data_IF_195319286463
#
_entry.id   IF_195319286463
#
_cell.length_a   1.000
_cell.length_b   1.000
_cell.length_c   1.000
_cell.angle_alpha   90.00
_cell.angle_beta   90.00
_cell.angle_gamma   90.00
#
_symmetry.space_group_name_H-M   'P 1'
#
loop_
_entity.id
_entity.type
_entity.pdbx_description
1 polymer ?
#
# COMPACT_ATOMS: atom_id res chain seq x y z
N UNK A 1 -33.16 0.62 0.09
CA UNK A 1 -33.81 -0.73 0.20
C UNK A 1 -32.92 -1.36 1.29
N UNK A 2 -33.42 -1.89 2.16
CA UNK A 2 -32.45 -2.69 3.19
C UNK A 2 -31.84 -4.01 2.86
N UNK A 3 -31.08 -4.44 2.78
CA UNK A 3 -30.09 -5.34 2.32
C UNK A 3 -30.25 -6.56 3.27
N UNK A 4 -30.71 -7.33 2.91
CA UNK A 4 -30.61 -8.79 3.26
C UNK A 4 -30.71 -10.15 3.06
N UNK A 5 -30.44 -10.95 3.45
CA UNK A 5 -30.15 -12.37 2.66
C UNK A 5 -30.34 -13.00 1.52
N UNK A 6 -32.29 -12.41 1.41
CA UNK A 6 -33.30 -12.65 0.43
C UNK A 6 -32.96 -11.98 -0.72
N UNK A 7 -32.52 -10.55 -0.32
CA UNK A 7 -32.76 -9.11 -1.29
C UNK A 7 -31.37 -9.51 -1.99
N UNK A 8 -30.08 -9.65 -1.15
CA UNK A 8 -29.26 -9.72 -1.81
C UNK A 8 -28.75 -10.96 -3.09
N UNK A 9 -29.71 -12.29 -2.63
CA UNK A 9 -29.52 -13.70 -3.31
C UNK A 9 -30.60 -13.41 -4.96
N UNK A 10 -31.88 -12.72 -4.76
CA UNK A 10 -32.54 -12.52 -5.68
C UNK A 10 -31.99 -11.36 -6.06
N UNK A 11 -31.45 -10.23 -6.06
CA UNK A 11 -30.54 -9.46 -7.05
C UNK A 11 -29.57 -10.42 -7.60
N UNK A 12 -28.85 -10.77 -7.04
CA UNK A 12 -27.66 -11.77 -7.79
C UNK A 12 -28.39 -12.68 -8.71
N UNK A 13 -29.43 -13.61 -8.42
CA UNK A 13 -30.12 -14.13 -9.77
C UNK A 13 -30.23 -13.31 -10.66
N UNK A 14 -30.86 -12.51 -10.34
CA UNK A 14 -31.46 -11.54 -11.66
C UNK A 14 -30.03 -10.94 -12.27
N UNK A 15 -29.01 -10.35 -11.74
CA UNK A 15 -28.06 -10.17 -12.47
C UNK A 15 -27.35 -10.94 -13.37
N UNK A 16 -27.20 -12.36 -12.59
CA UNK A 16 -26.70 -13.21 -13.67
C UNK A 16 -27.58 -13.88 -14.54
N UNK A 17 -28.93 -14.12 -14.77
CA UNK A 17 -29.60 -14.37 -15.80
C UNK A 17 -29.27 -13.28 -16.71
N UNK A 18 -28.55 -12.40 -16.84
CA UNK A 18 -28.55 -11.72 -17.77
C UNK A 18 -27.70 -11.79 -18.73
N UNK A 19 -26.11 -12.39 -18.16
CA UNK A 19 -25.64 -12.09 -19.00
C UNK A 19 -24.53 -13.24 -18.85
N UNK A 20 -24.49 -14.24 -20.12
CA UNK A 20 -23.44 -15.33 -20.25
C UNK A 20 -22.64 -15.63 -19.15
N UNK A 21 -21.83 -14.54 -19.27
CA UNK A 21 -20.21 -14.49 -18.46
C UNK A 21 -20.76 -14.54 -16.60
N UNK A 22 -22.39 -14.68 -16.19
CA UNK A 22 -22.11 -14.92 -15.45
C UNK A 22 -23.24 -15.85 -15.23
N UNK A 23 -23.30 -16.65 -16.18
CA UNK A 23 -24.49 -17.68 -16.13
C UNK A 23 -23.38 -19.07 -15.16
N UNK A 24 -24.77 -19.81 -14.41
CA UNK A 24 -24.05 -20.84 -13.36
C UNK A 24 -23.17 -20.67 -12.05
N UNK A 25 -23.70 -19.16 -12.20
CA UNK A 25 -22.60 -18.52 -11.04
C UNK A 25 -22.79 -18.62 -9.76
N UNK A 26 -23.17 -18.86 -8.60
CA UNK A 26 -24.05 -18.94 -7.48
C UNK A 26 -22.89 -17.75 -6.68
N UNK A 27 -24.09 -16.89 -6.12
CA UNK A 27 -23.74 -16.27 -4.42
C UNK A 27 -22.88 -16.88 -3.74
N UNK A 28 -21.63 -15.76 -3.36
CA UNK A 28 -20.78 -16.23 -2.45
C UNK A 28 -21.92 -17.08 -1.09
N UNK A 29 -21.08 -17.95 -0.04
CA UNK A 29 -21.27 -17.63 1.29
C UNK A 29 -22.09 -16.57 1.56
N UNK A 30 -23.26 -16.98 2.53
CA UNK A 30 -23.34 -15.22 3.31
C UNK A 30 -23.67 -16.11 4.38
N UNK A 31 -23.09 -15.30 5.21
CA UNK A 31 -23.22 -15.66 7.16
C UNK A 31 -24.10 -14.91 7.68
N UNK A 32 -24.83 -15.22 8.81
CA UNK A 32 -25.41 -14.47 9.64
C UNK A 32 -25.28 -13.78 10.97
N UNK A 33 -23.83 -14.22 11.19
CA UNK A 33 -23.63 -13.84 12.49
C UNK A 33 -21.53 -13.96 11.88
N UNK A 34 -20.94 -12.87 12.76
CA UNK A 34 -19.32 -12.86 12.37
C UNK A 34 -18.52 -14.03 12.60
N UNK A 35 -19.32 -15.18 14.19
CA UNK A 35 -18.53 -16.21 14.22
C UNK A 35 -19.20 -17.41 12.67
N UNK A 36 -20.15 -17.00 12.32
CA UNK A 36 -20.34 -17.95 11.19
C UNK A 36 -19.62 -17.16 9.64
N UNK A 37 -19.01 -15.67 10.05
CA UNK A 37 -18.37 -15.97 8.82
C UNK A 37 -17.08 -16.33 8.85
N UNK A 38 -16.13 -16.24 10.16
CA UNK A 38 -15.21 -16.70 10.60
C UNK A 38 -15.14 -18.64 9.94
N UNK A 39 -15.67 -19.22 10.59
CA UNK A 39 -16.16 -20.57 10.43
C UNK A 39 -15.93 -20.77 8.37
N UNK A 40 -16.98 -20.20 7.79
CA UNK A 40 -16.79 -20.15 6.66
C UNK A 40 -15.66 -20.15 6.15
N UNK A 41 -15.19 -18.70 6.67
CA UNK A 41 -13.87 -18.51 5.37
C UNK A 41 -12.50 -19.20 5.96
N UNK A 42 -12.51 -19.64 7.57
CA UNK A 42 -11.33 -20.68 7.61
C UNK A 42 -11.89 -21.99 6.61
N UNK A 43 -12.92 -22.72 6.74
CA UNK A 43 -13.31 -23.84 6.07
C UNK A 43 -13.06 -23.44 4.31
N UNK A 44 -13.13 -22.37 4.12
CA UNK A 44 -13.05 -21.86 2.43
C UNK A 44 -11.20 -21.60 2.07
N UNK A 45 -10.16 -21.35 3.29
CA UNK A 45 -8.54 -21.71 3.59
C UNK A 45 -8.05 -22.99 3.32
N UNK A 46 -8.43 -23.73 4.26
CA UNK A 46 -8.33 -25.16 4.77
C UNK A 46 -9.08 -26.15 2.99
N UNK A 47 -9.93 -25.70 2.78
CA UNK A 47 -10.21 -26.49 0.77
C UNK A 47 -8.85 -25.49 -0.08
N UNK A 48 -8.96 -24.72 0.16
CA UNK A 48 -7.75 -24.45 -1.00
C UNK A 48 -6.66 -24.81 -0.54
N UNK A 49 -5.92 -24.81 0.85
CA UNK A 49 -4.43 -25.32 1.10
C UNK A 49 -4.30 -26.96 0.79
N UNK A 50 -5.80 -28.10 0.76
CA UNK A 50 -5.72 -29.42 0.97
C UNK A 50 -5.74 -29.99 -1.06
N UNK A 51 -5.18 -28.93 -1.41
CA UNK A 51 -4.89 -29.59 -3.10
C UNK A 51 -5.88 -30.02 -4.19
N UNK A 52 -6.31 -28.62 -4.42
CA UNK A 52 -6.38 -28.74 -5.70
C UNK A 52 -6.09 -27.17 -6.80
N UNK A 53 -4.72 -27.70 -6.62
CA UNK A 53 -3.57 -27.24 -7.77
C UNK A 53 -3.82 -27.65 -9.02
N UNK A 54 -5.07 -26.10 -9.47
CA UNK A 54 -5.99 -25.92 -11.02
C UNK A 54 -6.14 -25.14 -11.17
N UNK A 55 -5.53 -23.85 -11.06
CA UNK A 55 -5.63 -22.60 -11.52
C UNK A 55 -6.50 -21.55 -10.75
N UNK A 56 -5.87 -20.72 -10.37
CA UNK A 56 -6.01 -19.21 -9.66
C UNK A 56 -6.42 -19.06 -8.37
N UNK A 57 -5.58 -18.08 -7.62
CA UNK A 57 -5.35 -17.47 -6.84
C UNK A 57 -5.39 -18.35 -4.88
N UNK A 58 -4.67 -18.08 -4.30
CA UNK A 58 -4.75 -18.27 -3.12
C UNK A 58 -6.00 -17.02 -2.05
N UNK A 59 -6.59 -16.56 -2.72
CA UNK A 59 -7.38 -15.72 -2.27
C UNK A 59 -8.72 -15.99 -1.80
N UNK A 60 -8.25 -17.42 -0.86
CA UNK A 60 -9.82 -17.84 0.00
C UNK A 60 -11.01 -17.15 -0.28
N UNK A 61 -11.93 -18.18 -1.10
CA UNK A 61 -12.96 -16.81 -1.90
C UNK A 61 -13.82 -16.29 -0.68
N UNK A 62 -13.95 -14.92 -1.66
CA UNK A 62 -15.43 -14.22 -0.79
C UNK A 62 -16.41 -14.90 -0.46
N UNK A 63 -16.63 -14.48 1.29
CA UNK A 63 -17.51 -14.60 1.97
C UNK A 63 -18.12 -13.52 1.93
N UNK A 64 -19.71 -13.40 2.51
CA UNK A 64 -20.16 -12.35 3.04
C UNK A 64 -20.79 -12.34 4.50
N UNK A 65 -21.10 -11.04 5.09
CA UNK A 65 -22.21 -10.78 5.98
C UNK A 65 -22.66 -10.23 5.77
N UNK A 66 -23.79 -9.78 6.20
CA UNK A 66 -25.40 -9.07 6.20
C UNK A 66 -26.22 -8.57 7.68
N UNK A 67 -25.60 -7.48 8.12
CA UNK A 67 -25.66 -7.01 9.00
C UNK A 67 -27.05 -6.79 9.12
N UNK A 68 -28.16 -7.00 10.72
CA UNK A 68 -29.24 -6.08 10.65
C UNK A 68 -29.26 -4.89 10.06
N UNK A 69 -28.47 -4.05 10.30
CA UNK A 69 -28.98 -2.34 9.51
C UNK A 69 -28.58 -2.17 7.61
N UNK A 70 -28.27 -3.45 7.08
CA UNK A 70 -27.85 -3.57 5.89
C UNK A 70 -26.92 -3.72 5.47
N UNK A 71 -25.84 -3.21 6.19
CA UNK A 71 -24.62 -3.30 5.55
C UNK A 71 -23.73 -4.75 5.02
N UNK A 72 -23.17 -4.59 4.21
CA UNK A 72 -22.60 -6.01 3.86
C UNK A 72 -21.61 -6.18 3.82
N UNK A 73 -20.66 -6.66 4.68
CA UNK A 73 -19.07 -7.17 4.69
C UNK A 73 -18.63 -8.18 4.10
N UNK A 74 -17.35 -7.76 3.09
CA UNK A 74 -16.97 -8.96 2.45
C UNK A 74 -15.81 -9.31 2.75
N UNK A 75 -15.52 -10.57 2.82
CA UNK A 75 -14.16 -11.08 3.40
C UNK A 75 -13.09 -12.36 2.30
N UNK A 76 -12.36 -11.59 2.21
CA UNK A 76 -11.38 -13.31 1.47
C UNK A 76 -10.89 -13.82 2.86
N UNK A 77 -10.53 -14.84 3.57
CA UNK A 77 -10.32 -15.90 4.15
C UNK A 77 -10.42 -14.91 5.92
N UNK A 78 -10.12 -15.73 6.67
CA UNK A 78 -10.70 -15.39 8.05
C UNK A 78 -10.47 -13.81 8.38
N UNK A 79 -9.56 -13.59 8.11
CA UNK A 79 -8.85 -12.15 8.62
C UNK A 79 -8.72 -10.86 7.66
N UNK A 80 -9.16 -11.06 6.37
CA UNK A 80 -9.48 -10.00 5.73
C UNK A 80 -11.15 -9.36 4.88
N UNK A 81 -10.98 -8.67 5.59
CA UNK A 81 -12.47 -7.74 5.19
C UNK A 81 -11.88 -6.75 3.87
N UNK A 82 -12.67 -6.75 2.60
CA UNK A 82 -12.26 -6.35 1.48
C UNK A 82 -13.24 -5.27 1.45
N UNK A 83 -14.36 -5.12 1.98
CA UNK A 83 -15.27 -3.88 1.69
C UNK A 83 -15.85 -4.19 2.88
N UNK A 84 -16.98 -2.96 3.23
CA UNK A 84 -18.40 -2.70 3.98
C UNK A 84 -19.18 -1.73 3.32
N UNK A 85 -19.95 -1.64 2.82
CA UNK A 85 -20.92 -1.13 2.04
C UNK A 85 -22.34 -1.84 2.32
N UNK A 86 -23.45 -0.46 2.38
CA UNK A 86 -24.57 -0.52 2.18
C UNK A 86 -25.50 -0.38 0.85
N UNK A 87 -24.35 -0.19 -0.56
CA UNK A 87 -25.04 0.02 -1.88
C UNK A 87 -24.95 -1.92 -2.35
N UNK A 88 -26.61 -2.11 -2.77
CA UNK A 88 -26.78 -3.21 -3.34
C UNK A 88 -25.99 -3.38 -4.67
N UNK A 89 -25.85 -2.47 -5.43
CA UNK A 89 -24.65 -2.47 -6.87
C UNK A 89 -23.32 -2.51 -6.40
N UNK A 90 -22.89 -1.99 -5.52
CA UNK A 90 -21.20 -1.95 -4.97
C UNK A 90 -21.12 -3.61 -4.67
N UNK A 91 -21.87 -4.00 -3.94
CA UNK A 91 -22.47 -5.23 -3.43
C UNK A 91 -22.14 -6.77 -4.42
N UNK A 92 -23.44 -6.01 -5.85
CA UNK A 92 -23.24 -6.80 -7.02
C UNK A 92 -21.89 -7.37 -7.90
N UNK A 93 -21.20 -5.73 -7.99
CA UNK A 93 -20.27 -5.49 -8.67
C UNK A 93 -18.84 -6.28 -7.71
N UNK A 94 -18.39 -6.77 -6.77
CA UNK A 94 -17.65 -6.94 -5.93
C UNK A 94 -17.43 -8.53 -6.05
N UNK A 95 -18.74 -8.88 -5.70
CA UNK A 95 -19.04 -10.41 -6.19
C UNK A 95 -18.59 -10.80 -7.62
N UNK A 96 -19.08 -9.63 -8.65
CA UNK A 96 -19.06 -10.26 -10.05
C UNK A 96 -17.48 -9.80 -10.05
N UNK A 97 -16.58 -9.10 -9.55
CA UNK A 97 -15.28 -8.55 -9.47
C UNK A 97 -14.71 -9.89 -9.25
N UNK A 98 -14.85 -10.80 -7.73
CA UNK A 98 -13.87 -11.92 -7.68
C UNK A 98 -14.28 -13.15 -8.29
N UNK A 99 -15.61 -12.85 -9.12
CA UNK A 99 -15.69 -14.50 -10.47
C UNK A 99 -14.68 -14.20 -11.36
N UNK A 100 -14.87 -12.61 -11.72
CA UNK A 100 -13.95 -12.37 -13.03
C UNK A 100 -12.73 -12.77 -12.59
N UNK A 101 -11.64 -12.35 -11.60
CA UNK A 101 -10.64 -12.69 -11.41
C UNK A 101 -10.59 -13.80 -11.25
N UNK A 102 -11.40 -15.02 -10.47
CA UNK A 102 -11.12 -16.44 -10.07
C UNK A 102 -10.88 -17.10 -11.34
N UNK A 103 -11.81 -16.67 -12.61
CA UNK A 103 -11.44 -17.27 -14.06
C UNK A 103 -10.20 -17.09 -14.57
N UNK A 104 -9.19 -16.19 -13.93
CA UNK A 104 -7.81 -15.72 -14.73
C UNK A 104 -8.01 -14.86 -15.54
N UNK A 105 -6.85 -15.03 -15.94
CA UNK A 105 -6.39 -13.91 -16.95
C UNK A 105 -5.42 -12.65 -16.90
N UNK A 106 -5.53 -11.65 -17.36
CA UNK A 106 -4.97 -9.95 -17.49
C UNK A 106 -5.96 -9.39 -16.91
N UNK A 107 -5.60 -8.71 -16.16
CA UNK A 107 -6.39 -7.85 -15.56
C UNK A 107 -7.12 -6.47 -16.15
N UNK A 108 -6.61 -6.53 -17.97
CA UNK A 108 -7.20 -6.00 -18.91
C UNK A 108 -8.29 -6.32 -19.40
N UNK A 109 -8.17 -8.10 -19.23
CA UNK A 109 -9.27 -9.06 -19.70
C UNK A 109 -10.42 -8.84 -18.36
N UNK A 110 -10.14 -9.13 -17.37
CA UNK A 110 -11.31 -8.81 -16.35
C UNK A 110 -11.89 -7.26 -16.23
N UNK A 111 -10.77 -6.57 -16.48
CA UNK A 111 -11.97 -4.89 -16.80
C UNK A 111 -13.10 -5.01 -18.01
N UNK A 112 -12.34 -5.68 -19.19
CA UNK A 112 -13.50 -5.83 -20.07
C UNK A 112 -14.74 -6.61 -19.41
N UNK A 113 -14.38 -7.75 -19.27
CA UNK A 113 -15.51 -8.73 -18.97
C UNK A 113 -16.35 -8.00 -18.09
N UNK A 114 -16.08 -7.02 -17.45
CA UNK A 114 -16.77 -6.19 -16.50
C UNK A 114 -17.24 -5.15 -16.80
N UNK A 115 -17.10 -4.39 -18.17
CA UNK A 115 -17.28 -3.36 -18.96
C UNK A 115 -18.68 -3.78 -20.02
N UNK A 116 -18.40 -5.91 -20.34
CA UNK A 116 -19.71 -5.73 -20.71
C UNK A 116 -20.62 -6.45 -20.43
N UNK A 117 -20.43 -7.03 -19.14
CA UNK A 117 -21.60 -7.24 -17.98
C UNK A 117 -22.35 -5.53 -17.14
N UNK A 118 -21.69 -5.00 -16.96
CA UNK A 118 -22.08 -3.41 -16.69
C UNK A 118 -20.92 -2.51 -17.28
N UNK A 119 -21.10 -1.14 -17.62
CA UNK A 119 -20.23 -0.26 -18.28
C UNK A 119 -19.34 0.26 -16.96
N UNK A 120 -20.94 0.69 -15.97
CA UNK A 120 -20.19 1.44 -14.70
C UNK A 120 -19.29 0.28 -13.73
N UNK A 121 -19.17 -0.96 -13.96
CA UNK A 121 -18.09 -1.50 -13.17
C UNK A 121 -17.26 -1.89 -13.85
N UNK A 122 -16.75 -1.86 -14.95
CA UNK A 122 -15.48 -1.90 -15.57
C UNK A 122 -14.87 -0.79 -15.19
N UNK A 123 -15.35 0.53 -15.66
CA UNK A 123 -15.02 2.13 -15.07
C UNK A 123 -14.46 1.95 -13.56
N UNK A 124 -15.74 1.35 -12.36
CA UNK A 124 -15.43 0.97 -11.28
C UNK A 124 -13.57 0.11 -10.72
N UNK A 125 -14.13 -1.21 -11.57
CA UNK A 125 -12.71 -1.76 -11.44
C UNK A 125 -11.02 -1.31 -12.03
N UNK A 126 -10.98 -0.18 -13.35
CA UNK A 126 -10.54 0.16 -14.15
C UNK A 126 -9.77 1.75 -12.94
N UNK A 127 -10.42 2.22 -12.01
CA UNK A 127 -10.27 3.00 -11.01
C UNK A 127 -9.60 2.47 -9.61
N UNK A 128 -9.94 1.49 -9.50
CA UNK A 128 -9.51 0.79 -8.10
C UNK A 128 -10.64 1.01 -7.14
N UNK A 129 -11.85 1.71 -6.94
CA UNK A 129 -12.11 2.17 -6.22
C UNK A 129 -13.63 1.84 -6.19
N UNK A 130 -14.87 1.63 -5.51
CA UNK A 130 -15.93 1.45 -4.59
C UNK A 130 -16.99 2.41 -5.45
N UNK A 131 -16.50 3.85 -5.27
CA UNK A 131 -17.14 4.92 -5.93
C UNK A 131 -16.57 5.27 -7.58
N UNK A 132 -17.85 5.86 -8.44
CA UNK A 132 -17.55 5.90 -9.63
C UNK A 132 -17.23 7.56 -9.73
N UNK A 133 -15.61 7.93 -9.51
CA UNK A 133 -14.99 8.95 -8.93
C UNK A 133 -14.08 9.55 -10.89
N UNK A 134 -14.80 9.04 -11.39
CA UNK A 134 -14.52 9.77 -13.07
C UNK A 134 -13.19 8.85 -13.38
N UNK A 135 -12.76 9.53 -14.66
CA UNK A 135 -11.57 8.65 -15.57
C UNK A 135 -10.04 9.09 -14.65
N UNK A 136 -9.68 8.24 -13.90
CA UNK A 136 -8.23 8.16 -13.27
C UNK A 136 -7.76 8.43 -14.30
N UNK A 137 -6.60 9.45 -14.02
CA UNK A 137 -5.68 10.05 -14.93
C UNK A 137 -4.28 8.50 -15.46
N UNK A 138 -4.01 8.87 -16.13
CA UNK A 138 -3.02 7.44 -16.42
C UNK A 138 -1.68 7.96 -15.95
N UNK A 139 -1.34 6.52 -15.44
CA UNK A 139 0.62 7.26 -14.76
C UNK A 139 1.19 6.99 -15.96
N UNK A 140 1.33 8.45 -15.86
CA UNK A 140 2.46 8.97 -17.48
C UNK A 140 3.76 8.68 -16.76
N UNK A 141 4.22 8.37 -16.10
CA UNK A 141 5.99 8.81 -15.83
C UNK A 141 6.72 7.20 -15.57
N UNK A 142 7.66 7.13 -16.35
CA UNK A 142 8.64 5.44 -16.07
C UNK A 142 8.52 5.15 -14.74
N UNK A 143 8.12 4.12 -14.10
CA UNK A 143 8.02 3.97 -12.57
C UNK A 143 9.51 3.74 -12.00
N UNK A 144 10.63 3.73 -12.75
CA UNK A 144 12.03 3.32 -12.65
C UNK A 144 12.74 4.31 -12.65
N UNK A 145 12.35 6.00 -13.21
CA UNK A 145 12.74 7.05 -13.04
C UNK A 145 12.10 7.67 -11.60
N UNK A 146 11.23 7.31 -11.06
CA UNK A 146 10.23 7.77 -9.95
C UNK A 146 11.08 6.93 -8.07
N UNK A 147 10.28 7.00 -7.56
CA UNK A 147 10.71 5.89 -6.73
C UNK A 147 10.42 4.41 -6.27
N UNK A 148 9.96 4.22 -7.36
CA UNK A 148 10.11 2.40 -7.23
C UNK A 148 11.30 1.90 -7.83
N UNK A 149 12.15 2.64 -8.11
CA UNK A 149 14.16 1.89 -8.46
C UNK A 149 14.69 1.68 -7.53
N UNK A 150 14.23 2.42 -5.75
CA UNK A 150 14.54 1.99 -4.60
C UNK A 150 14.10 0.35 -4.10
N UNK A 151 13.06 0.15 -4.30
CA UNK A 151 12.53 -0.91 -3.94
C UNK A 151 12.99 -2.28 -4.01
N UNK A 152 13.81 -2.66 -4.92
CA UNK A 152 14.95 -3.84 -5.55
C UNK A 152 15.69 -3.85 -3.98
N UNK A 153 16.62 -2.76 -3.96
CA UNK A 153 17.36 -2.37 -3.10
C UNK A 153 17.19 -2.64 -1.59
N UNK A 154 15.97 -1.38 -1.42
CA UNK A 154 15.44 -1.44 0.17
C UNK A 154 14.74 -2.51 0.68
N UNK A 155 14.29 -3.65 -0.19
CA UNK A 155 14.21 -5.04 0.03
C UNK A 155 14.83 -5.65 0.80
N UNK A 156 16.56 -5.25 0.28
CA UNK A 156 17.68 -6.10 0.48
C UNK A 156 18.38 -5.07 1.77
N UNK A 157 17.13 -4.43 2.69
CA UNK A 157 17.85 -3.52 3.61
C UNK A 157 18.15 -2.29 3.10
N UNK A 158 18.65 -1.73 2.21
CA UNK A 158 19.69 -0.97 1.22
C UNK A 158 18.80 0.44 0.68
N UNK A 159 19.52 1.63 0.90
CA UNK A 159 20.69 1.36 1.65
C UNK A 159 20.27 1.81 3.35
N UNK A 160 18.84 1.57 3.81
CA UNK A 160 18.19 1.86 4.69
C UNK A 160 17.28 0.91 5.37
N UNK A 161 16.90 0.61 6.30
CA UNK A 161 15.50 -0.35 6.87
C UNK A 161 14.46 0.56 7.13
N UNK A 162 14.40 1.86 7.28
CA UNK A 162 13.38 3.09 7.37
C UNK A 162 13.85 4.10 6.07
N UNK A 163 12.62 4.30 5.67
CA UNK A 163 12.37 5.26 4.44
C UNK A 163 11.71 6.33 4.99
N UNK A 164 11.54 7.37 5.97
CA UNK A 164 10.40 8.40 6.70
C UNK A 164 10.49 9.73 5.60
N UNK A 165 9.26 10.29 5.44
CA UNK A 165 9.04 11.44 4.63
C UNK A 165 8.39 12.18 5.52
N UNK A 166 8.39 13.60 5.60
CA UNK A 166 7.81 14.51 6.42
C UNK A 166 7.17 15.57 5.22
N UNK A 167 6.06 15.68 5.61
CA UNK A 167 5.75 17.20 4.92
C UNK A 167 5.12 17.98 5.87
N UNK A 168 5.16 19.41 5.75
CA UNK A 168 4.48 20.74 6.46
C UNK A 168 2.91 21.06 6.03
N UNK A 169 3.08 22.03 6.65
CA UNK A 169 1.69 22.64 5.93
C UNK A 169 2.07 23.17 4.50
N UNK A 170 0.59 23.08 3.77
CA UNK A 170 1.04 23.57 2.39
C UNK A 170 2.12 25.26 2.22
N UNK A 171 3.04 25.51 1.23
CA UNK A 171 3.82 26.82 1.84
C UNK A 171 4.93 26.62 2.79
N UNK A 172 4.79 25.78 3.73
CA UNK A 172 6.24 25.23 3.95
C UNK A 172 6.66 23.91 4.15
N UNK A 173 8.06 24.60 3.91
CA UNK A 173 9.18 23.22 4.28
C UNK A 173 9.65 22.62 5.64
N UNK A 174 9.72 20.85 5.96
CA UNK A 174 10.40 20.78 7.00
C UNK A 174 11.69 20.82 6.87
N UNK A 175 12.33 21.48 7.62
CA UNK A 175 14.26 22.15 7.13
C UNK A 175 14.82 20.69 7.62
N UNK A 176 15.26 19.81 6.69
CA UNK A 176 16.23 18.48 6.74
C UNK A 176 17.19 18.32 7.57
N UNK A 177 17.73 19.46 7.56
CA UNK A 177 19.33 19.70 9.01
C UNK A 177 18.85 19.61 10.22
N UNK A 178 17.78 20.71 11.16
CA UNK A 178 17.16 20.43 11.74
C UNK A 178 16.28 19.07 12.08
N UNK A 179 15.82 18.41 11.22
CA UNK A 179 14.83 17.01 11.37
C UNK A 179 16.29 16.08 11.28
N UNK A 180 17.34 16.24 10.59
CA UNK A 180 19.02 15.22 11.08
C UNK A 180 18.70 15.61 12.35
N UNK A 181 19.36 16.40 12.72
CA UNK A 181 19.58 17.06 14.19
C UNK A 181 18.72 16.31 15.34
N UNK A 182 17.42 16.35 15.12
CA UNK A 182 16.42 15.79 15.68
C UNK A 182 16.40 14.64 16.37
N UNK A 183 16.98 13.87 15.12
CA UNK A 183 17.22 12.73 15.07
C UNK A 183 18.18 12.03 15.73
N UNK A 184 19.55 13.17 15.98
CA UNK A 184 20.62 13.08 16.85
C UNK A 184 22.22 12.67 15.42
N UNK A 185 21.90 13.11 13.92
CA UNK A 185 23.19 13.24 13.84
C UNK A 185 23.99 14.63 13.92
N UNK A 186 25.28 13.99 13.52
CA UNK A 186 26.44 15.01 14.03
C UNK A 186 26.28 16.24 13.19
N UNK A 187 26.30 17.57 14.43
CA UNK A 187 26.21 18.36 14.22
C UNK A 187 27.47 19.25 13.25
N UNK A 188 28.51 18.49 13.63
CA UNK A 188 29.73 19.36 12.84
C UNK A 188 29.88 18.52 11.07
N UNK A 189 29.15 16.91 11.13
CA UNK A 189 29.03 16.54 9.77
C UNK A 189 28.08 17.41 9.04
N UNK A 190 26.86 17.90 9.49
CA UNK A 190 25.59 19.01 9.28
C UNK A 190 26.54 19.88 8.75
N UNK A 191 27.30 21.13 9.45
CA UNK A 191 27.97 21.64 9.36
C UNK A 191 29.04 21.89 7.87
N UNK A 192 29.78 20.63 8.26
CA UNK A 192 30.25 20.73 7.02
C UNK A 192 29.94 20.35 5.43
N UNK A 193 28.80 19.63 5.66
CA UNK A 193 28.00 19.36 4.28
C UNK A 193 28.15 17.97 3.77
N UNK A 194 28.52 16.82 4.75
CA UNK A 194 29.07 15.72 4.50
C UNK A 194 27.98 14.95 3.87
N UNK A 195 28.87 14.22 2.58
CA UNK A 195 27.85 13.58 1.76
C UNK A 195 27.90 11.90 2.10
N UNK A 196 26.71 11.70 1.17
CA UNK A 196 26.69 9.69 1.30
C UNK A 196 28.58 9.02 1.09
N UNK A 197 28.63 9.46 -0.26
CA UNK A 197 30.07 9.17 -0.73
C UNK A 197 31.50 9.90 0.09
N UNK A 198 31.13 10.04 0.92
CA UNK A 198 32.44 10.59 1.88
C UNK A 198 32.36 10.19 3.12
N UNK A 199 31.09 9.65 3.51
CA UNK A 199 30.94 8.25 4.91
C UNK A 199 31.31 6.87 4.02
N UNK A 200 31.27 6.80 2.76
CA UNK A 200 31.69 5.61 2.51
C UNK A 200 33.32 5.55 1.73
N UNK A 201 34.11 6.88 1.83
CA UNK A 201 35.55 6.79 1.49
C UNK A 201 36.02 6.46 2.93
N UNK A 202 35.31 6.56 4.28
CA UNK A 202 36.29 6.17 5.28
C UNK A 202 36.84 4.75 5.38
N UNK A 203 37.81 4.78 5.68
CA UNK A 203 38.72 3.39 5.61
C UNK A 203 38.37 2.43 4.71
N UNK A 204 38.22 3.26 3.13
CA UNK A 204 38.16 2.31 1.99
C UNK A 204 36.81 1.55 1.89
N UNK A 205 35.69 1.81 2.48
CA UNK A 205 34.40 1.36 2.91
C UNK A 205 34.29 0.60 3.96
N UNK A 206 34.97 0.18 4.21
CA UNK A 206 35.09 -0.89 5.63
C UNK A 206 34.51 -0.69 6.82
N UNK A 207 34.99 0.84 7.46
CA UNK A 207 34.30 1.08 8.24
C UNK A 207 33.19 1.28 8.03
N UNK A 208 32.26 2.25 6.97
CA UNK A 208 31.11 2.36 6.56
C UNK A 208 30.42 1.23 6.82
N UNK A 209 30.78 0.49 5.74
CA UNK A 209 29.24 -1.20 6.12
C UNK A 209 29.30 -1.28 7.36
N UNK A 210 30.36 -1.11 8.27
CA UNK A 210 30.15 -1.68 10.05
C UNK A 210 29.70 -0.61 10.35
N UNK A 211 29.60 0.52 10.52
CA UNK A 211 28.97 1.96 11.08
C UNK A 211 27.29 2.29 9.97
N UNK A 212 26.90 1.38 9.05
CA UNK A 212 26.01 2.43 8.59
C UNK A 212 24.61 2.21 8.95
N UNK A 213 24.42 1.18 10.37
CA UNK A 213 23.86 1.33 11.49
C UNK A 213 23.91 2.34 12.05
N UNK A 214 24.93 3.27 12.06
CA UNK A 214 25.00 4.53 13.30
C UNK A 214 25.57 5.37 12.18
N UNK A 215 24.00 5.41 11.45
CA UNK A 215 24.48 7.19 10.07
C UNK A 215 22.86 7.40 9.57
N UNK A 216 22.44 8.53 9.01
CA UNK A 216 21.43 8.89 7.91
C UNK A 216 22.01 9.48 6.74
N UNK A 217 20.84 9.33 5.97
CA UNK A 217 20.65 10.19 4.52
C UNK A 217 19.73 10.98 4.79
N UNK A 218 19.43 12.29 4.43
CA UNK A 218 18.94 13.22 4.37
C UNK A 218 18.28 14.22 3.43
N UNK A 219 17.50 14.58 3.10
CA UNK A 219 16.81 16.09 2.09
C UNK A 219 15.70 16.51 1.96
N UNK A 220 15.75 16.91 0.96
CA UNK A 220 14.19 17.27 0.35
C UNK A 220 13.74 16.83 -1.37
N UNK A 221 12.72 16.08 -1.41
CA UNK A 221 12.18 15.77 -2.85
C UNK A 221 11.14 16.27 -3.17
N UNK A 222 10.79 17.35 -4.10
CA UNK A 222 9.20 17.47 -4.26
C UNK A 222 9.08 18.48 -2.52
N UNK A 223 7.40 18.29 -2.13
CA UNK A 223 6.85 18.74 -1.21
C UNK A 223 7.44 18.06 -0.06
N UNK A 224 8.10 16.96 -0.25
CA UNK A 224 8.49 15.56 1.12
C UNK A 224 10.22 16.19 1.59
N UNK A 225 10.45 16.44 2.99
CA UNK A 225 11.69 15.98 3.71
C UNK A 225 12.06 14.58 4.06
N UNK A 226 12.67 13.84 3.52
CA UNK A 226 13.11 12.50 3.73
C UNK A 226 14.41 12.52 4.57
N UNK A 227 13.80 11.47 5.74
CA UNK A 227 15.10 10.92 6.92
C UNK A 227 15.50 9.34 6.18
N UNK A 228 16.20 8.89 5.76
CA UNK A 228 16.98 7.50 5.83
C UNK A 228 17.63 6.99 7.01
N UNK A 229 17.40 6.08 7.39
CA UNK A 229 18.01 5.16 8.75
C UNK A 229 17.85 3.85 9.02
N UNK A 230 18.61 3.43 9.72
CA UNK A 230 18.89 2.03 9.97
C UNK A 230 17.73 1.93 11.49
N UNK A 231 18.88 2.57 12.85
CA UNK A 231 18.06 2.73 14.09
C UNK A 231 18.80 3.91 14.18
N UNK A 232 18.11 4.87 15.57
CA UNK A 232 17.94 6.06 15.65
C UNK A 232 19.18 5.76 17.40
N UNK A 233 19.84 7.06 17.19
CA UNK A 233 20.83 6.46 18.98
C UNK A 233 19.67 6.79 20.11
N UNK A 234 20.03 6.45 21.33
CA UNK A 234 18.94 6.21 22.25
C UNK A 234 18.79 7.86 22.99
N UNK A 235 17.60 7.78 23.07
CA UNK A 235 17.36 9.74 23.32
C UNK A 235 16.96 10.26 22.15
N UNK A 236 17.41 9.91 20.85
CA UNK A 236 16.27 10.63 19.67
C UNK A 236 15.01 10.93 20.03
N UNK A 237 14.71 12.26 20.06
CA UNK A 237 13.50 12.83 20.29
C UNK A 237 12.71 12.88 19.40
N UNK A 238 11.87 12.04 18.84
CA UNK A 238 10.81 12.14 17.21
C UNK A 238 9.61 12.46 17.97
N UNK A 239 9.63 13.13 19.01
CA UNK A 239 7.74 13.12 19.80
C UNK A 239 6.82 13.95 18.77
N UNK A 240 5.77 14.40 19.44
CA UNK A 240 5.25 14.90 18.94
C UNK A 240 4.61 16.31 18.97
N UNK A 241 5.58 17.04 20.03
CA UNK A 241 6.20 18.32 20.48
C UNK A 241 7.19 18.75 19.78
N UNK A 242 8.60 18.18 19.36
CA UNK A 242 9.40 18.47 18.34
C UNK A 242 8.56 18.40 16.63
N UNK A 243 7.82 17.48 16.30
CA UNK A 243 7.17 17.31 14.84
C UNK A 243 6.70 18.75 14.70
N UNK A 244 5.61 18.86 15.89
CA UNK A 244 4.95 20.11 15.89
C UNK A 244 5.88 21.39 16.10
N UNK A 245 7.48 21.97 16.49
CA UNK A 245 8.17 22.43 16.62
C UNK A 245 8.45 22.48 15.35
N UNK A 246 8.56 21.87 14.32
CA UNK A 246 9.11 21.94 12.80
C UNK A 246 8.35 22.05 11.88
N UNK A 247 7.09 22.05 12.28
CA UNK A 247 5.53 22.26 11.83
C UNK A 247 5.20 21.06 10.85
N UNK A 248 5.75 19.95 11.15
CA UNK A 248 5.26 18.44 10.64
C UNK A 248 3.62 18.29 10.54
N UNK A 249 2.69 18.02 9.27
CA UNK A 249 1.64 17.86 9.82
C UNK A 249 1.37 16.13 9.29
N UNK A 250 2.65 15.69 8.53
CA UNK A 250 2.08 14.44 7.30
C UNK A 250 3.66 13.97 7.91
N UNK A 251 3.69 12.63 8.24
CA UNK A 251 4.57 11.45 8.18
C UNK A 251 4.22 10.46 7.29
N UNK A 252 5.02 9.84 7.05
CA UNK A 252 4.99 8.37 6.04
C UNK A 252 6.04 7.65 6.33
N UNK A 253 5.87 6.63 6.87
CA UNK A 253 7.11 6.04 7.35
C UNK A 253 7.28 4.40 6.78
N UNK A 254 8.37 4.05 5.65
CA UNK A 254 8.19 2.78 5.05
C UNK A 254 9.16 2.38 6.11
N UNK A 255 9.21 0.86 6.48
CA UNK A 255 10.05 -0.03 7.21
C UNK A 255 10.33 -1.52 6.03
N UNK A 256 11.19 -1.83 6.67
CA UNK A 256 11.77 -3.33 5.41
C UNK A 256 11.81 -3.64 6.77
N UNK A 257 11.96 -5.51 6.98
CA UNK A 257 12.99 -6.19 7.87
C UNK A 257 13.08 -7.88 7.33
N UNK A 258 14.27 -7.75 6.42
CA UNK A 258 14.45 -8.83 5.75
C UNK A 258 14.48 -10.30 6.48
N UNK A 259 14.25 -10.23 7.91
CA UNK A 259 13.69 -11.67 8.48
C UNK A 259 12.35 -12.37 7.95
N UNK A 260 11.58 -11.51 7.76
CA UNK A 260 10.15 -12.05 7.11
C UNK A 260 9.38 -11.19 6.13
N UNK A 261 10.53 -10.61 5.50
CA UNK A 261 10.25 -10.00 3.86
C UNK A 261 8.57 -8.81 4.64
N UNK A 262 8.86 -8.70 6.58
CA UNK A 262 7.81 -7.68 6.57
C UNK A 262 8.16 -6.43 6.37
N UNK A 263 6.89 -5.83 5.47
CA UNK A 263 7.38 -4.27 5.44
C UNK A 263 5.77 -3.50 6.16
N UNK A 264 6.33 -2.43 6.64
CA UNK A 264 5.45 -1.40 7.32
C UNK A 264 5.40 -0.12 6.29
N UNK A 265 4.03 0.11 6.56
CA UNK A 265 3.53 1.44 6.01
C UNK A 265 2.94 2.19 7.36
N UNK A 266 3.01 3.38 7.57
CA UNK A 266 2.61 3.75 8.41
C UNK A 266 2.42 5.47 7.95
N UNK A 267 1.32 5.67 8.15
CA UNK A 267 1.11 6.90 8.15
C UNK A 267 0.06 7.94 8.77
N UNK A 268 0.92 9.40 9.34
CA UNK A 268 0.14 10.20 9.77
C UNK A 268 0.24 11.63 9.27
N UNK A 269 -1.09 11.82 9.19
CA UNK A 269 -1.59 12.76 9.09
C UNK A 269 -2.07 13.88 10.50
N UNK A 270 -1.98 15.14 10.83
CA UNK A 270 -2.24 16.01 11.73
C UNK A 270 -2.78 15.27 13.10
N UNK A 271 -1.48 14.61 13.37
CA UNK A 271 -1.59 13.62 14.13
C UNK A 271 -2.09 12.61 14.74
N UNK A 272 -2.69 12.25 13.57
CA UNK A 272 -3.59 10.76 13.36
C UNK A 272 -2.91 10.58 12.83
N UNK A 273 -2.85 8.61 12.81
CA UNK A 273 -2.76 7.96 12.16
C UNK A 273 -4.10 7.79 10.91
N UNK A 274 -3.31 6.94 9.67
CA UNK A 274 -4.53 7.30 8.96
C UNK A 274 -4.06 5.23 8.10
N UNK A 275 -5.54 4.75 8.83
CA UNK A 275 -5.19 3.39 9.15
C UNK A 275 -6.66 2.94 8.64
N UNK A 276 -7.09 1.82 8.30
CA UNK A 276 -8.86 1.34 8.35
C UNK A 276 -8.86 0.49 9.36
N UNK A 277 -7.85 0.10 10.30
CA UNK A 277 -7.35 -0.76 11.64
C UNK A 277 -6.89 -1.92 11.22
N UNK A 278 -6.03 -2.24 9.92
CA UNK A 278 -5.82 -3.59 9.83
C UNK A 278 -4.38 -4.13 10.24
N UNK A 279 -3.84 -3.14 10.64
CA UNK A 279 -2.11 -3.66 11.53
C UNK A 279 -1.13 -3.22 10.35
N UNK A 280 -0.21 -4.26 9.84
CA UNK A 280 1.18 -4.22 9.00
C UNK A 280 0.29 -5.01 7.90
N UNK A 281 1.18 -4.41 6.69
CA UNK A 281 0.69 -4.95 5.36
C UNK A 281 1.98 -5.55 5.01
N UNK A 282 1.63 -6.94 4.94
CA UNK A 282 2.84 -7.56 4.28
C UNK A 282 2.82 -7.77 2.79
N UNK A 283 3.68 -7.44 2.03
CA UNK A 283 3.48 -6.70 0.31
C UNK A 283 3.89 -8.29 0.30
N UNK A 284 4.69 -9.14 0.64
CA UNK A 284 4.68 -11.10 0.49
C UNK A 284 3.66 -11.12 0.06
N UNK A 285 2.43 -11.08 0.54
CA UNK A 285 1.18 -11.90 0.50
C UNK A 285 -0.05 -10.52 -0.60
N UNK A 286 0.90 -9.66 -0.98
CA UNK A 286 -0.25 -8.58 -1.93
C UNK A 286 -0.33 -9.68 -3.50
N UNK A 287 -1.28 -10.25 -3.62
CA UNK A 287 -1.73 -10.87 -4.82
C UNK A 287 -2.05 -9.19 -5.70
N UNK A 288 -1.31 -9.66 -6.65
CA UNK A 288 -1.93 -8.61 -7.76
C UNK A 288 -3.44 -8.84 -8.62
N UNK A 289 -4.12 -7.70 -8.69
CA UNK A 289 -5.35 -7.87 -9.07
C UNK A 289 -6.25 -7.15 -7.73
N UNK A 290 -6.07 -7.75 -6.55
CA UNK A 290 -6.25 -7.32 -5.06
C UNK A 290 -6.42 -5.88 -4.59
N UNK A 291 -7.35 -5.21 -4.22
CA UNK A 291 -6.86 -4.66 -2.79
C UNK A 291 -6.40 -4.87 -1.93
N UNK A 292 -5.14 -3.70 -1.52
CA UNK A 292 -4.49 -4.30 -0.19
C UNK A 292 -5.45 -3.52 0.88
N UNK A 293 -5.87 -2.33 1.19
CA UNK A 293 -6.26 -2.27 1.82
C UNK A 293 -8.01 -1.97 1.76
N UNK A 294 -8.87 -1.64 2.82
CA UNK A 294 -10.40 -2.10 2.84
C UNK A 294 -10.83 -0.46 2.15
N UNK A 295 -11.90 -1.34 0.87
CA UNK A 295 -11.99 -0.43 0.08
C UNK A 295 -13.39 0.52 0.40
N UNK A 296 -12.82 1.69 0.09
CA UNK A 296 -14.10 2.95 0.69
C UNK A 296 -13.29 3.39 2.23
N UNK A 297 -12.26 2.52 2.58
CA UNK A 297 -11.66 3.23 4.02
C UNK A 297 -10.72 4.51 3.81
N UNK A 298 -10.10 4.93 4.90
CA UNK A 298 -9.02 5.94 4.82
C UNK A 298 -7.58 5.93 3.68
N UNK A 299 -7.42 4.46 3.08
CA UNK A 299 -6.07 4.32 2.64
C UNK A 299 -6.82 3.81 1.17
N UNK A 300 -8.09 4.19 1.16
CA UNK A 300 -8.73 3.28 -0.60
C UNK A 300 -7.87 3.94 -1.57
N UNK A 301 -7.03 5.65 -0.90
CA UNK A 301 -6.39 6.47 -2.46
C UNK A 301 -5.63 5.44 -2.65
N UNK A 302 -5.04 4.21 -1.51
CA UNK A 302 -3.55 3.89 -2.81
C UNK A 302 -4.13 2.40 -2.70
N UNK A 303 -5.70 1.90 -3.20
CA UNK A 303 -5.97 1.26 -3.42
C UNK A 303 -6.31 1.24 -5.25
N UNK A 304 -6.68 2.75 -5.21
CA UNK A 304 -7.02 3.27 -6.38
C UNK A 304 -5.52 3.51 -7.33
N UNK A 305 -4.11 4.52 -7.06
CA UNK A 305 -2.83 4.38 -7.11
C UNK A 305 -2.42 2.70 -7.80
N UNK A 306 -2.74 1.40 -6.69
CA UNK A 306 -2.24 0.42 -7.24
C UNK A 306 -2.87 -0.19 -8.35
N UNK A 307 -4.11 0.39 -8.18
CA UNK A 307 -4.74 -0.66 -9.46
C UNK A 307 -4.19 0.17 -11.07
N UNK A 308 -4.00 1.29 -10.62
CA UNK A 308 -3.68 2.18 -12.29
C UNK A 308 -2.49 1.97 -12.37
N UNK A 309 -1.38 1.57 -11.16
CA UNK A 309 -0.10 0.86 -11.91
C UNK A 309 0.18 -0.37 -12.75
N UNK A 310 -0.98 -1.55 -11.87
CA UNK A 310 -1.21 -2.20 -12.24
C UNK A 310 -1.68 -2.04 -14.31
N UNK A 311 -2.30 -1.86 -14.65
CA UNK A 311 -3.09 -1.74 -15.73
C UNK A 311 -2.18 -0.72 -16.48
N UNK A 312 -1.47 0.30 -16.36
CA UNK A 312 -0.90 0.74 -16.67
C UNK A 312 0.72 0.66 -16.98
N UNK A 313 1.09 0.12 -15.91
CA UNK A 313 2.86 -0.51 -15.94
C UNK A 313 2.94 -2.28 -15.43
N UNK A 314 2.37 -2.94 -16.85
CA UNK A 314 2.45 -4.44 -16.57
C UNK A 314 3.72 -5.04 -16.53
N UNK A 315 4.51 -3.81 -16.84
CA UNK A 315 6.24 -4.64 -17.18
C UNK A 315 6.57 -4.53 -15.67
N UNK A 316 6.02 -3.93 -14.16
CA UNK A 316 6.30 -3.70 -12.69
C UNK A 316 5.59 -5.14 -12.67
N UNK A 317 6.41 -6.09 -12.20
CA UNK A 317 6.00 -7.51 -11.77
C UNK A 317 6.84 -7.91 -10.49
N UNK A 318 7.29 -6.77 -9.68
CA UNK A 318 7.63 -6.67 -8.43
C UNK A 318 6.45 -6.25 -7.71
N UNK A 319 5.91 -6.65 -6.37
CA UNK A 319 5.04 -6.12 -5.68
C UNK A 319 5.27 -4.84 -5.27
N UNK A 320 6.59 -4.60 -4.92
CA UNK A 320 7.45 -3.56 -3.96
C UNK A 320 7.42 -2.42 -5.15
N UNK A 321 7.99 -2.61 -5.97
CA UNK A 321 8.00 -1.40 -7.18
C UNK A 321 6.38 -0.84 -7.43
N UNK A 322 5.64 -1.56 -7.75
CA UNK A 322 4.09 -1.67 -7.98
C UNK A 322 3.75 -0.84 -6.96
N UNK A 323 3.81 -1.09 -5.51
CA UNK A 323 3.48 -0.35 -4.62
C UNK A 323 4.31 0.80 -4.07
N UNK A 324 5.61 0.88 -4.50
CA UNK A 324 6.39 2.40 -4.61
C UNK A 324 6.23 3.40 -5.39
N UNK A 325 5.53 2.91 -6.56
CA UNK A 325 5.50 3.41 -7.54
C UNK A 325 3.53 4.32 -7.41
N UNK A 326 2.74 3.39 -6.44
CA UNK A 326 1.39 3.67 -6.19
C UNK A 326 1.83 4.61 -5.28
N UNK A 327 2.71 4.57 -4.11
CA UNK A 327 2.60 5.82 -3.30
C UNK A 327 3.39 7.17 -3.43
N UNK A 328 4.30 6.80 -4.46
CA UNK A 328 4.66 8.35 -5.61
C UNK A 328 3.81 9.15 -6.19
N UNK A 329 2.24 8.13 -6.84
CA UNK A 329 1.51 8.67 -7.52
C UNK A 329 0.43 9.26 -6.68
N UNK A 330 0.09 8.61 -5.51
CA UNK A 330 -0.70 8.58 -4.52
C UNK A 330 -0.66 10.18 -3.58
N UNK A 331 0.95 9.81 -3.29
CA UNK A 331 1.27 11.19 -1.94
C UNK A 331 2.14 12.11 -2.53
N UNK A 332 2.85 11.75 -3.50
CA UNK A 332 3.98 12.68 -4.11
C UNK A 332 5.16 11.97 -3.46
N UNK A 333 5.86 11.14 -2.88
CA UNK A 333 6.88 10.55 -2.38
C UNK A 333 7.74 10.50 -3.29
N UNK A 334 9.15 10.98 -3.13
CA UNK A 334 10.19 10.54 -4.16
C UNK A 334 11.63 10.87 -3.68
N UNK A 335 12.57 10.04 -3.67
CA UNK A 335 14.35 10.42 -3.64
C UNK A 335 14.72 10.82 -4.88
N UNK A 336 15.93 11.47 -4.69
CA UNK A 336 16.72 12.29 -5.80
C UNK A 336 17.42 11.22 -6.11
N UNK A 337 17.32 10.02 -7.01
CA UNK A 337 18.10 8.75 -7.55
C UNK A 337 19.20 9.16 -8.03
N UNK A 338 19.25 10.13 -8.88
CA UNK A 338 20.83 10.32 -9.17
C UNK A 338 21.68 10.71 -7.82
N UNK A 339 21.67 11.28 -7.08
CA UNK A 339 22.00 11.94 -6.06
C UNK A 339 22.30 10.68 -5.58
N UNK A 340 21.57 9.61 -4.81
CA UNK A 340 21.75 8.38 -4.42
C UNK A 340 23.28 7.29 -4.92
N UNK A 341 22.72 7.40 -6.17
CA UNK A 341 23.63 6.77 -7.11
C UNK A 341 25.09 7.37 -7.20
N UNK A 342 24.99 8.64 -7.16
CA UNK A 342 26.53 9.24 -7.09
C UNK A 342 27.28 9.56 -5.81
N UNK A 343 26.59 9.36 -4.82
CA UNK A 343 26.62 9.29 -3.23
C UNK A 343 26.40 11.15 -2.81
N UNK A 344 25.90 11.39 -3.31
CA UNK A 344 25.86 13.24 -3.51
C UNK A 344 24.92 13.72 -2.13
N UNK A 345 24.09 12.79 -1.66
CA UNK A 345 22.89 13.03 -0.94
C UNK A 345 23.60 13.21 0.52
N UNK A 346 23.07 13.79 1.36
CA UNK A 346 23.69 14.66 2.82
C UNK A 346 23.35 13.53 3.70
N UNK A 347 24.16 13.12 4.05
CA UNK A 347 24.56 12.19 4.97
C UNK A 347 25.43 12.63 6.53
N UNK A 348 25.31 11.86 7.40
CA UNK A 348 25.68 12.07 8.79
C UNK A 348 26.01 10.85 9.45
N UNK A 349 27.32 10.82 10.49
CA UNK A 349 27.14 9.90 11.05
C UNK A 349 25.85 10.48 12.62
N UNK A 350 25.65 9.74 13.15
CA UNK A 350 25.36 9.99 14.55
C UNK A 350 26.09 10.49 15.46
N UNK A 351 25.82 11.66 16.42
CA UNK A 351 26.55 12.39 17.52
C UNK A 351 26.65 11.13 18.41
N UNK A 352 28.01 10.87 17.81
CA UNK A 352 28.62 9.58 19.22
C UNK A 352 28.40 10.36 20.99
N UNK A 353 28.50 9.38 21.48
CA UNK A 353 29.37 9.71 22.66
C UNK A 353 30.74 10.19 23.14
#
# INVERSE_FOLDING_TARGET
MEINQRTLAEAWRRTAARHTLLDGVGLPPVAQSEDELEELAESAEEAAEAGKAGAAGEDGGLCLLVEDDGTVRGRHGPYREVFATRDLDQVLYLIAEAVMRRRGGSLETVADALDLIDPTWGVRFRSGGLDDTGTVEACGRDPLEGLAWIAGSWREQAPYTNLDFFRAVPGQTVDAERLALLYGADPAQLAAGTRLKDLQAVDNGRAHGDRQWESCCFGQAGEWTYLLYHDTPPGSFADKEAYAALGIKENVRLTATSAKAIYTFDYMRDGRRVDDDWGILELIWYERGCAPYLRGGELDFLNRAVRRAELDHPELTSTFELYFHALEESLGLRLPRRDFAEGEVRAAYWAGK
#
